data_IF_978769902601
#
_entry.id   IF_978769902601
#
_cell.length_a   1.000
_cell.length_b   1.000
_cell.length_c   1.000
_cell.angle_alpha   90.00
_cell.angle_beta   90.00
_cell.angle_gamma   90.00
#
_symmetry.space_group_name_H-M   'P 1'
#
loop_
_entity.id
_entity.type
_entity.pdbx_description
1 polymer ?
#
# COMPACT_ATOMS: atom_id res chain seq x y z
N UNK A 1 17.84 2.64 11.90
CA UNK A 1 16.46 1.89 12.44
C UNK A 1 16.95 0.74 11.17
N UNK A 2 16.16 0.02 11.21
CA UNK A 2 16.12 -0.75 9.79
C UNK A 2 14.92 -0.69 9.29
N UNK A 3 13.76 -0.93 8.33
CA UNK A 3 12.88 -0.19 7.73
C UNK A 3 12.57 -1.47 6.79
N UNK A 4 11.44 -2.15 6.99
CA UNK A 4 10.89 -3.14 5.58
C UNK A 4 10.86 -2.74 4.84
N UNK A 5 10.56 -2.72 3.40
CA UNK A 5 10.22 -2.28 2.37
C UNK A 5 9.85 -3.50 1.26
N UNK A 6 8.89 -3.57 1.05
CA UNK A 6 8.21 -4.93 0.15
C UNK A 6 6.96 -4.84 -0.43
N UNK A 7 6.88 -5.10 -1.86
CA UNK A 7 6.27 -5.52 -3.23
C UNK A 7 5.49 -6.89 -2.92
N UNK A 8 5.04 -7.11 -1.96
CA UNK A 8 4.36 -8.67 -2.12
C UNK A 8 3.65 -9.30 -3.13
N UNK A 9 3.64 -10.28 -3.43
CA UNK A 9 2.56 -10.84 -3.97
C UNK A 9 0.92 -10.76 -4.05
N UNK A 10 -0.30 -9.78 -4.54
CA UNK A 10 -1.17 -9.67 -4.03
C UNK A 10 -2.08 -10.64 -3.62
N UNK A 11 -3.21 -10.49 -2.91
CA UNK A 11 -4.31 -11.44 -2.35
C UNK A 11 -3.75 -13.18 -2.63
N UNK A 12 -2.52 -13.59 -2.38
CA UNK A 12 -1.89 -14.54 -1.97
C UNK A 12 -2.59 -15.42 -1.23
N UNK A 13 -3.18 -16.40 -1.59
CA UNK A 13 -3.93 -17.41 -0.63
C UNK A 13 -2.79 -18.01 0.12
N UNK A 14 -3.00 -18.34 1.31
CA UNK A 14 -2.03 -18.62 2.00
C UNK A 14 -2.51 -19.84 3.55
N UNK A 15 -1.45 -20.76 4.06
CA UNK A 15 -1.91 -21.45 5.14
C UNK A 15 -1.67 -20.71 6.32
N UNK A 16 -2.54 -20.67 6.93
CA UNK A 16 -2.21 -20.30 8.63
C UNK A 16 -1.09 -21.49 8.98
N UNK A 17 0.03 -20.91 9.50
CA UNK A 17 0.80 -21.65 10.62
C UNK A 17 0.32 -22.49 11.42
N UNK A 18 0.44 -23.87 11.90
CA UNK A 18 0.56 -23.90 13.51
C UNK A 18 0.35 -23.11 14.67
N UNK A 19 -0.81 -22.78 15.16
CA UNK A 19 -0.19 -21.54 16.40
C UNK A 19 -0.85 -20.67 15.69
N UNK A 20 -1.35 -19.96 15.09
CA UNK A 20 -0.98 -18.49 14.30
C UNK A 20 -1.79 -17.39 15.12
N UNK A 21 -3.07 -17.88 15.93
CA UNK A 21 -2.86 -16.84 17.20
C UNK A 21 -1.91 -16.80 18.20
N UNK A 22 -1.06 -17.49 18.56
CA UNK A 22 -0.09 -17.28 19.35
C UNK A 22 1.36 -17.31 19.22
N UNK A 23 1.36 -16.57 17.89
CA UNK A 23 2.71 -15.85 17.08
C UNK A 23 2.57 -14.13 17.52
N UNK A 24 3.57 -13.39 17.95
CA UNK A 24 3.39 -12.43 18.33
C UNK A 24 3.28 -11.57 16.91
N UNK A 25 3.50 -12.37 15.50
CA UNK A 25 2.96 -11.53 14.55
C UNK A 25 1.98 -11.07 14.95
N UNK A 26 1.02 -12.27 15.09
CA UNK A 26 -0.37 -11.99 14.79
C UNK A 26 -1.29 -11.18 16.56
N UNK A 27 -0.52 -10.55 16.78
CA UNK A 27 -1.22 -9.75 18.27
C UNK A 27 -2.33 -9.02 17.62
N UNK A 28 -2.74 -8.53 16.31
CA UNK A 28 -3.67 -7.88 15.96
C UNK A 28 -4.70 -8.46 15.45
N UNK A 29 -4.47 -10.04 15.21
CA UNK A 29 -5.54 -10.42 14.25
C UNK A 29 -4.58 -11.40 13.12
N UNK A 30 -5.74 -13.00 13.29
CA UNK A 30 -4.86 -13.43 12.39
C UNK A 30 -5.89 -13.47 10.46
N UNK A 31 -4.96 -12.60 10.03
CA UNK A 31 -5.58 -12.50 8.36
C UNK A 31 -6.30 -13.93 7.71
N UNK A 32 -7.07 -13.71 6.66
CA UNK A 32 -8.00 -15.20 6.13
C UNK A 32 -6.95 -15.91 5.28
N UNK A 33 -7.45 -16.74 5.35
CA UNK A 33 -6.09 -17.71 4.42
C UNK A 33 -6.64 -17.50 3.12
N UNK A 34 -7.52 -16.68 2.59
CA UNK A 34 -7.67 -16.48 1.24
C UNK A 34 -6.71 -14.99 0.94
N UNK A 35 -6.00 -14.50 1.96
CA UNK A 35 -5.79 -13.02 1.22
C UNK A 35 -4.34 -12.96 2.29
N UNK A 36 -3.46 -13.62 2.28
CA UNK A 36 -1.88 -12.83 2.44
C UNK A 36 -1.62 -10.96 2.81
N UNK A 37 -2.26 -10.46 2.71
CA UNK A 37 -1.79 -8.77 2.27
C UNK A 37 -1.27 -8.71 4.09
N UNK A 38 -2.16 -8.61 4.86
CA UNK A 38 -1.99 -8.28 6.22
C UNK A 38 -1.13 -8.88 7.06
N UNK A 39 -1.06 -10.54 6.67
CA UNK A 39 0.03 -11.28 6.99
C UNK A 39 1.45 -10.94 6.84
N UNK A 40 1.44 -10.43 5.72
CA UNK A 40 2.44 -9.51 5.22
C UNK A 40 3.36 -8.39 6.09
N UNK A 41 2.03 -7.65 6.17
CA UNK A 41 2.01 -6.30 6.99
C UNK A 41 2.63 -6.69 8.57
N UNK A 42 1.85 -7.67 9.10
CA UNK A 42 2.04 -7.68 10.66
C UNK A 42 3.32 -8.90 10.59
N UNK A 43 3.97 -9.37 9.65
CA UNK A 43 4.97 -9.81 10.03
C UNK A 43 5.89 -8.95 9.86
N UNK A 44 6.01 -7.76 9.44
CA UNK A 44 7.32 -6.94 9.18
C UNK A 44 7.17 -6.19 10.32
N UNK A 45 6.07 -5.72 10.67
CA UNK A 45 6.08 -4.90 11.95
C UNK A 45 6.28 -5.95 13.67
N UNK A 46 5.84 -7.00 13.40
CA UNK A 46 6.73 -7.96 14.31
C UNK A 46 8.19 -7.94 14.69
N UNK A 47 8.90 -7.41 13.69
CA UNK A 47 10.30 -6.89 13.29
C UNK A 47 10.99 -5.96 13.58
N UNK A 48 10.17 -5.28 12.86
CA UNK A 48 10.74 -3.82 12.73
C UNK A 48 9.65 -2.66 12.90
N UNK A 49 9.79 -1.70 13.38
CA UNK A 49 9.32 -0.74 13.95
C UNK A 49 8.67 0.18 12.93
N UNK A 50 9.51 0.16 11.52
CA UNK A 50 8.93 1.04 10.24
C UNK A 50 8.86 -0.41 9.05
N UNK A 51 7.94 -0.21 8.43
CA UNK A 51 7.87 -0.57 7.07
C UNK A 51 6.75 0.16 6.09
N UNK A 52 7.46 -0.35 4.94
CA UNK A 52 6.79 0.55 3.34
C UNK A 52 5.98 -0.58 2.80
N UNK A 53 4.89 -0.58 2.31
CA UNK A 53 4.37 -1.82 1.21
C UNK A 53 3.64 -1.20 0.44
N UNK A 54 3.62 -1.68 -0.95
CA UNK A 54 3.36 -1.58 -2.31
C UNK A 54 1.98 -2.49 -1.86
N UNK A 55 0.83 -2.09 -2.28
CA UNK A 55 -0.54 -3.16 -2.15
C UNK A 55 -1.33 -2.86 -2.61
N UNK A 56 -2.63 -3.51 -3.49
CA UNK A 56 -3.59 -2.88 -3.48
C UNK A 56 -4.51 -2.41 -2.93
N UNK A 57 -5.38 -1.25 -3.12
CA UNK A 57 -6.54 -0.51 -2.59
C UNK A 57 -7.55 -1.06 -1.98
N UNK A 58 -7.69 -2.61 -2.61
CA UNK A 58 -8.43 -3.47 -1.79
C UNK A 58 -8.31 -3.51 -0.18
N UNK A 59 -6.57 -3.29 0.38
CA UNK A 59 -6.51 -3.48 1.76
C UNK A 59 -7.10 -2.43 2.66
N UNK A 60 -7.18 -1.22 1.79
CA UNK A 60 -8.35 -0.20 2.48
C UNK A 60 -9.68 -0.61 2.74
N UNK A 61 -9.87 -1.24 1.81
CA UNK A 61 -11.42 -1.19 1.39
C UNK A 61 -12.38 -2.05 1.83
N UNK A 62 -11.44 -3.10 2.08
CA UNK A 62 -12.08 -4.28 2.48
C UNK A 62 -13.14 -5.18 3.48
N UNK A 63 -14.40 -5.67 3.08
CA UNK A 63 -15.11 -6.30 3.46
C UNK A 63 -14.80 -7.61 4.10
N UNK A 64 -13.80 -8.28 4.18
CA UNK A 64 -13.72 -8.95 5.38
C UNK A 64 -13.41 -9.12 6.94
N UNK A 65 -14.41 -9.29 7.54
CA UNK A 65 -14.62 -8.99 8.79
C UNK A 65 -12.82 -9.25 9.72
N UNK A 66 -12.11 -10.13 9.18
CA UNK A 66 -10.75 -10.51 9.50
C UNK A 66 -10.20 -9.36 9.38
N UNK A 67 -9.53 -8.89 8.32
CA UNK A 67 -9.22 -7.96 7.92
C UNK A 67 -9.83 -6.57 8.66
N UNK A 68 -11.05 -6.63 8.56
CA UNK A 68 -11.36 -4.89 9.01
C UNK A 68 -11.03 -4.61 10.73
N UNK A 69 -10.92 -5.90 11.30
CA UNK A 69 -10.55 -6.19 12.69
C UNK A 69 -8.82 -5.67 12.36
N UNK A 70 -8.28 -6.49 11.85
CA UNK A 70 -6.57 -5.50 11.57
C UNK A 70 -6.59 -4.64 11.21
N UNK A 71 -7.22 -3.98 10.25
CA UNK A 71 -7.10 -2.42 9.95
C UNK A 71 -7.41 -1.05 11.33
N UNK A 72 -8.55 -1.77 11.69
CA UNK A 72 -9.27 -1.04 13.07
C UNK A 72 -7.80 -0.65 14.29
N UNK A 73 -7.60 -2.24 14.39
CA UNK A 73 -6.18 -2.23 15.37
C UNK A 73 -5.10 -1.61 15.01
N UNK A 74 -4.85 -2.07 13.44
CA UNK A 74 -3.40 -0.74 13.09
C UNK A 74 -4.04 0.88 13.10
N UNK A 75 -4.73 0.90 13.49
CA UNK A 75 -5.05 2.21 13.58
C UNK A 75 -5.27 2.87 14.96
N UNK A 76 -5.87 1.90 15.96
CA UNK A 76 -6.08 2.29 17.15
C UNK A 76 -4.35 1.99 17.78
N UNK A 77 -3.52 1.46 17.05
CA UNK A 77 -2.03 1.78 17.57
C UNK A 77 -1.70 2.57 17.40
N UNK A 78 -2.13 3.18 16.47
CA UNK A 78 -1.29 4.14 15.54
C UNK A 78 -0.05 4.15 15.16
N UNK A 79 -0.52 3.33 13.97
CA UNK A 79 1.21 2.39 13.25
C UNK A 79 1.07 3.20 11.85
N UNK A 80 -0.31 3.03 11.77
CA UNK A 80 -0.47 3.73 9.98
C UNK A 80 -0.20 4.77 9.84
N UNK A 81 1.37 5.19 9.41
CA UNK A 81 1.63 6.75 9.14
C UNK A 81 1.21 7.48 8.19
N UNK A 82 1.43 6.75 7.03
CA UNK A 82 0.80 7.53 5.56
C UNK A 82 -0.06 6.67 4.56
N UNK A 83 -0.56 7.01 3.66
CA UNK A 83 -1.38 6.42 2.69
C UNK A 83 -1.35 7.23 1.69
N UNK A 84 -0.30 6.65 0.11
CA UNK A 84 -0.18 7.17 -0.64
C UNK A 84 -0.84 6.47 -2.22
N UNK A 85 -2.10 6.99 -2.70
CA UNK A 85 -2.59 6.16 -3.40
C UNK A 85 -2.07 6.38 -4.83
N UNK A 86 -1.91 5.67 -5.52
CA UNK A 86 -0.31 5.70 -6.46
C UNK A 86 -1.78 5.41 -8.06
N UNK A 87 -0.82 5.62 -9.10
CA UNK A 87 -1.53 6.15 -10.32
C UNK A 87 -2.30 5.09 -10.90
N UNK A 88 -3.37 4.89 -11.62
CA UNK A 88 -3.74 4.33 -12.43
C UNK A 88 -3.04 3.77 -13.98
N UNK A 89 -2.61 2.18 -13.98
CA UNK A 89 -1.84 2.13 -14.79
C UNK A 89 -0.19 2.17 -15.36
N UNK A 90 -0.15 2.56 -13.66
CA UNK A 90 1.53 2.68 -13.28
C UNK A 90 2.15 1.19 -13.45
N UNK A 91 2.05 -0.02 -13.35
CA UNK A 91 2.71 -1.10 -13.18
C UNK A 91 1.84 -1.73 -14.88
N UNK A 92 3.17 -2.49 -15.56
CA UNK A 92 3.25 -3.03 -16.68
C UNK A 92 2.09 -4.35 -16.48
N UNK A 93 2.49 -4.47 -15.50
CA UNK A 93 1.81 -6.45 -15.08
C UNK A 93 0.62 -6.64 -14.53
N UNK A 94 -0.23 -5.34 -14.33
CA UNK A 94 -1.15 -5.60 -13.30
C UNK A 94 -2.30 -3.81 -13.53
N UNK A 95 -3.46 -4.05 -14.02
CA UNK A 95 -4.35 -2.72 -13.40
C UNK A 95 -4.77 -2.75 -12.44
N UNK A 96 -4.54 -3.34 -11.10
CA UNK A 96 -5.02 -3.03 -10.10
C UNK A 96 -4.71 -1.71 -9.29
N UNK A 97 -5.14 -0.96 -8.92
CA UNK A 97 -4.96 0.27 -8.26
C UNK A 97 -4.18 -0.15 -7.22
N UNK A 98 -2.86 0.33 -6.83
CA UNK A 98 -2.26 0.12 -5.88
C UNK A 98 -1.95 1.27 -4.91
N UNK A 99 -1.64 1.18 -3.34
CA UNK A 99 -1.33 2.13 -2.78
C UNK A 99 0.05 1.88 -2.32
N UNK A 100 1.09 2.78 -1.73
CA UNK A 100 1.85 2.64 -0.48
C UNK A 100 1.11 2.66 0.70
N UNK A 101 1.49 1.97 1.54
CA UNK A 101 0.90 1.64 3.30
C UNK A 101 2.34 2.26 3.71
N UNK A 102 2.53 3.45 4.80
CA UNK A 102 3.98 3.20 5.54
C UNK A 102 2.95 3.42 7.21
N UNK A 103 4.08 2.33 7.60
CA UNK A 103 3.68 2.21 9.02
C UNK A 103 5.07 2.76 9.73
N UNK A 104 4.89 3.19 10.77
CA UNK A 104 5.76 3.45 11.99
C UNK A 104 4.96 2.99 13.24
N UNK A 105 5.88 2.97 14.14
CA UNK A 105 5.26 2.36 15.28
C UNK A 105 5.82 3.29 16.47
N UNK A 106 6.60 4.10 16.04
CA UNK A 106 7.30 5.16 16.62
C UNK A 106 6.96 6.71 16.20
N UNK A 107 5.76 6.34 15.74
CA UNK A 107 5.34 8.34 14.66
C UNK A 107 4.99 8.66 16.20
N UNK A 108 5.39 9.99 16.30
CA UNK A 108 4.83 11.17 17.19
C UNK A 108 3.45 12.00 17.08
N UNK A 109 3.17 11.75 16.02
CA UNK A 109 1.66 12.53 15.64
C UNK A 109 0.06 11.45 15.80
N UNK A 110 -0.35 11.92 16.16
CA UNK A 110 -2.09 11.41 16.12
C UNK A 110 -2.27 11.67 14.69
N UNK A 111 -2.39 11.69 13.76
CA UNK A 111 -2.53 11.83 12.29
C UNK A 111 -1.80 10.81 11.26
N UNK A 112 -2.84 10.50 10.33
CA UNK A 112 -2.41 9.95 9.03
C UNK A 112 -2.46 10.87 7.91
N UNK A 113 -1.52 10.87 7.21
CA UNK A 113 -1.23 11.55 5.88
C UNK A 113 -1.80 10.59 4.83
N UNK A 114 -2.92 11.23 3.98
CA UNK A 114 -3.35 10.82 2.99
C UNK A 114 -2.87 11.57 1.88
N UNK A 115 -2.36 10.50 0.71
CA UNK A 115 -1.98 11.41 -0.30
C UNK A 115 -2.13 10.68 -1.79
N UNK A 116 -3.04 11.58 -2.71
CA UNK A 116 -3.29 11.34 -3.90
C UNK A 116 -2.52 11.29 -5.18
N UNK A 117 -1.82 11.01 -5.42
CA UNK A 117 -0.48 11.27 -6.51
C UNK A 117 -1.10 11.09 -8.07
N UNK A 118 -2.53 11.15 -7.86
CA UNK A 118 -2.97 11.25 -9.43
C UNK A 118 -2.91 12.24 -10.29
N UNK A 119 -3.06 13.61 -9.19
CA UNK A 119 -2.87 14.95 -10.17
C UNK A 119 -1.33 14.98 -10.06
N UNK A 120 -0.28 14.45 -10.31
CA UNK A 120 1.21 14.59 -9.91
C UNK A 120 1.41 13.79 -11.60
N UNK A 121 0.36 13.09 -12.14
CA UNK A 121 0.43 12.19 -13.04
C UNK A 121 1.35 12.85 -14.35
N UNK A 122 2.36 12.19 -15.11
CA UNK A 122 3.20 12.47 -16.31
C UNK A 122 2.41 10.92 -17.05
N UNK A 123 2.08 11.51 -18.12
CA UNK A 123 2.05 9.97 -19.37
C UNK A 123 3.74 9.81 -19.87
N UNK A 124 3.69 8.87 -20.20
CA UNK A 124 5.08 8.19 -20.66
C UNK A 124 4.36 7.13 -22.33
N UNK A 125 4.63 7.22 -23.55
CA UNK A 125 4.48 6.29 -24.20
C UNK A 125 6.20 4.87 -23.84
N UNK A 126 5.50 3.86 -23.66
CA UNK A 126 6.52 2.79 -23.42
C UNK A 126 6.85 1.62 -24.60
N UNK A 127 7.60 1.70 -24.96
CA UNK A 127 7.60 0.16 -25.83
C UNK A 127 8.06 -1.13 -25.16
N UNK A 128 7.11 -1.93 -25.37
CA UNK A 128 7.10 -3.20 -25.24
C UNK A 128 7.31 -4.59 -26.18
N UNK A 129 8.21 -4.74 -25.87
CA UNK A 129 8.68 -6.38 -26.69
C UNK A 129 7.93 -7.41 -26.14
N UNK A 130 6.73 -8.33 -27.07
CA UNK A 130 6.19 -9.35 -26.89
C UNK A 130 6.87 -10.33 -26.21
N UNK A 131 7.21 -10.95 -24.89
CA UNK A 131 7.58 -12.07 -24.51
C UNK A 131 7.43 -13.32 -24.99
N UNK A 132 8.27 -14.11 -24.95
CA UNK A 132 8.75 -15.47 -25.87
C UNK A 132 7.34 -16.28 -26.11
N UNK A 133 7.17 -17.05 -27.92
CA UNK A 133 5.59 -16.94 -28.15
C UNK A 133 6.31 -17.70 -28.97
N UNK A 134 5.09 -18.43 -30.46
CA UNK A 134 5.09 -18.42 -31.83
C UNK A 134 6.18 -17.56 -32.24
N UNK A 135 6.43 -17.82 -33.96
CA UNK A 135 6.98 -16.74 -34.73
C UNK A 135 5.60 -15.71 -35.22
N UNK A 136 4.73 -15.65 -34.54
CA UNK A 136 3.69 -14.40 -34.84
C UNK A 136 3.91 -13.64 -33.43
N UNK A 137 4.28 -14.28 -32.80
CA UNK A 137 4.63 -13.49 -31.29
C UNK A 137 6.11 -12.89 -30.50
N UNK A 138 7.07 -12.81 -31.75
CA UNK A 138 8.85 -12.96 -31.14
C UNK A 138 8.76 -11.46 -31.48
N UNK A 139 8.39 -10.40 -32.37
CA UNK A 139 8.83 -9.38 -33.29
C UNK A 139 7.60 -8.12 -33.00
N UNK A 140 6.68 -8.15 -31.94
CA UNK A 140 5.72 -7.28 -32.09
C UNK A 140 6.13 -6.05 -30.99
N UNK A 141 6.65 -4.85 -31.19
CA UNK A 141 6.90 -3.68 -30.45
C UNK A 141 5.35 -3.20 -30.41
N UNK A 142 4.67 -3.32 -29.24
CA UNK A 142 3.54 -2.68 -28.71
C UNK A 142 4.11 -1.28 -27.84
N UNK A 143 3.17 -0.16 -28.21
CA UNK A 143 3.22 1.10 -27.52
C UNK A 143 2.05 1.33 -26.42
N UNK A 144 2.71 1.22 -25.43
CA UNK A 144 1.80 1.40 -24.17
C UNK A 144 1.73 2.72 -23.21
N UNK A 145 0.73 3.11 -23.08
CA UNK A 145 0.81 4.66 -22.42
C UNK A 145 0.80 3.98 -21.00
N UNK A 146 1.68 4.90 -20.05
CA UNK A 146 1.63 4.14 -18.72
C UNK A 146 1.67 5.55 -17.78
N UNK A 147 1.53 5.82 -16.88
CA UNK A 147 1.62 6.64 -15.88
C UNK A 147 2.22 6.81 -14.61
N UNK A 148 3.28 7.54 -14.80
CA UNK A 148 4.17 7.98 -13.83
C UNK A 148 4.75 8.78 -13.31
N UNK A 149 5.38 9.00 -12.28
CA UNK A 149 5.69 10.31 -11.34
C UNK A 149 7.07 10.24 -11.78
N UNK A 150 6.97 12.24 -12.28
CA UNK A 150 8.45 12.66 -12.46
C UNK A 150 8.90 13.09 -11.01
N UNK A 151 10.12 13.15 -11.21
CA UNK A 151 11.16 13.46 -10.14
C UNK A 151 10.96 14.17 -9.16
N UNK A 152 10.25 15.77 -9.95
CA UNK A 152 9.26 16.90 -9.53
C UNK A 152 8.28 16.49 -8.58
N UNK A 153 7.64 15.55 -8.77
CA UNK A 153 6.24 14.89 -8.05
C UNK A 153 6.79 13.82 -7.07
N UNK A 154 7.95 13.47 -6.89
CA UNK A 154 8.37 12.32 -6.36
C UNK A 154 9.02 13.04 -5.10
N UNK A 155 9.69 14.01 -5.18
CA UNK A 155 10.26 15.17 -4.49
C UNK A 155 9.35 15.80 -3.23
N UNK A 156 7.99 16.65 -4.31
CA UNK A 156 6.85 16.78 -3.66
C UNK A 156 6.10 16.00 -2.60
N UNK A 157 5.60 14.68 -3.06
CA UNK A 157 5.49 13.52 -2.29
C UNK A 157 6.45 13.24 -0.79
N UNK A 158 7.80 13.38 -0.95
CA UNK A 158 8.61 13.11 -0.08
C UNK A 158 8.45 14.72 0.60
N UNK A 159 8.78 15.85 0.34
CA UNK A 159 8.11 17.14 1.34
C UNK A 159 6.98 17.13 2.22
N UNK A 160 5.72 16.43 1.41
CA UNK A 160 4.68 16.14 2.22
C UNK A 160 4.90 15.03 3.30
N UNK A 161 5.39 13.89 2.68
CA UNK A 161 5.86 12.96 3.86
C UNK A 161 6.50 13.60 5.45
N UNK A 162 7.71 14.77 5.20
CA UNK A 162 8.59 15.58 5.89
C UNK A 162 7.59 16.41 6.77
N UNK A 163 6.74 17.13 5.62
CA UNK A 163 6.14 18.43 6.61
C UNK A 163 4.96 18.10 6.00
N UNK A 164 3.76 17.11 6.44
CA UNK A 164 2.39 16.78 6.25
C UNK A 164 1.49 18.33 6.39
N UNK A 165 1.06 18.67 5.47
CA UNK A 165 0.30 19.37 4.97
C UNK A 165 -1.10 19.18 4.26
N UNK A 166 -1.97 19.68 3.97
CA UNK A 166 -3.23 19.79 3.54
C UNK A 166 -2.69 20.29 2.19
N UNK A 167 -3.47 19.58 0.88
CA UNK A 167 -2.84 20.24 -0.28
C UNK A 167 -4.60 19.93 -1.02
N UNK A 168 -5.08 20.73 -2.06
CA UNK A 168 -6.54 20.97 -2.36
C UNK A 168 -6.37 19.36 -3.44
N UNK A 169 -6.90 18.28 -3.66
CA UNK A 169 -6.85 17.25 -4.13
C UNK A 169 -5.77 16.11 -4.23
N UNK A 170 -4.32 16.66 -3.51
CA UNK A 170 -3.48 16.18 -3.31
C UNK A 170 -2.89 15.51 -2.00
N UNK A 171 -3.42 16.00 -1.07
CA UNK A 171 -3.11 15.34 0.43
C UNK A 171 -4.09 16.16 0.99
N UNK A 172 -4.44 15.42 2.35
CA UNK A 172 -5.23 15.63 3.80
C UNK A 172 -4.54 15.04 4.92
N UNK A 173 -4.36 15.84 5.79
CA UNK A 173 -4.00 15.43 6.86
C UNK A 173 -4.81 15.12 7.85
N UNK A 174 -5.47 13.70 8.33
CA UNK A 174 -6.47 13.42 8.93
C UNK A 174 -6.22 12.44 10.15
N UNK A 175 -7.08 13.19 11.10
CA UNK A 175 -6.73 12.89 12.58
C UNK A 175 -6.97 11.01 12.28
N UNK A 176 -6.49 10.46 13.46
CA UNK A 176 -6.81 8.73 13.89
C UNK A 176 -8.73 8.95 14.24
N UNK A 177 -8.85 9.62 15.08
CA UNK A 177 -10.22 9.38 15.78
C UNK A 177 -11.23 9.74 14.09
N UNK A 178 -11.05 11.04 13.51
CA UNK A 178 -11.97 11.04 11.98
C UNK A 178 -11.82 9.18 11.52
N UNK A 179 -10.46 9.01 11.43
CA UNK A 179 -10.31 7.63 10.47
C UNK A 179 -11.35 6.22 11.17
N UNK A 180 -11.08 5.98 12.43
CA UNK A 180 -11.68 5.50 13.50
C UNK A 180 -13.66 5.52 13.32
N UNK A 181 -13.87 6.71 13.27
CA UNK A 181 -15.67 6.77 13.30
C UNK A 181 -15.84 6.17 11.83
N UNK A 182 -14.90 6.66 10.56
CA UNK A 182 -15.30 6.07 9.38
C UNK A 182 -15.28 4.41 9.73
N UNK A 183 -14.45 4.00 10.49
CA UNK A 183 -14.17 2.16 9.94
C UNK A 183 -14.80 1.51 11.33
N UNK A 184 -15.67 2.62 12.01
CA UNK A 184 -16.69 1.58 13.12
C UNK A 184 -18.42 1.78 12.59
N UNK A 185 -18.31 2.86 11.67
CA UNK A 185 -19.53 3.13 10.83
C UNK A 185 -20.31 2.30 9.94
#
# INVERSE_FOLDING_TARGET
MATTISNPPYNMKWQHPFFAQSQERFMLGVPPESNANYAFILTALSKQDKAVFLLPNGVLSTNNKEEQAIKASLVEKNYLEAVISLLDKMFESTSIPTSLLIFNKKKQTSNILMINASPLATEELREQRGQVGSKSHTNRVYKKKVNTLSDDAISKIMSLLDKPTDEQGVSKVVSIETVKNKIMC
#
